data_IF_924404838621
#
_entry.id   IF_924404838621
#
_cell.length_a   1.000
_cell.length_b   1.000
_cell.length_c   1.000
_cell.angle_alpha   90.00
_cell.angle_beta   90.00
_cell.angle_gamma   90.00
#
_symmetry.space_group_name_H-M   'P 1'
#
loop_
_entity.id
_entity.type
_entity.pdbx_description
1 polymer ?
#
# COMPACT_ATOMS: atom_id res chain seq x y z
N UNK A 1 -8.14 -1.36 8.59
CA UNK A 1 -6.86 -0.45 8.47
C UNK A 1 -6.81 1.15 8.39
N UNK A 2 -7.40 2.06 7.46
CA UNK A 2 -7.33 3.14 7.62
C UNK A 2 -7.65 3.82 8.79
N UNK A 3 -8.74 3.43 9.54
CA UNK A 3 -8.96 4.48 10.68
C UNK A 3 -8.22 3.88 11.85
N UNK A 4 -7.42 2.79 12.26
CA UNK A 4 -6.73 2.28 13.24
C UNK A 4 -5.29 3.20 12.34
N UNK A 5 -4.90 3.12 11.19
CA UNK A 5 -3.99 4.16 11.10
C UNK A 5 -3.70 5.51 11.16
N UNK A 6 -4.71 6.05 11.37
CA UNK A 6 -4.91 7.63 11.67
C UNK A 6 -5.08 7.66 12.60
N UNK A 7 -5.84 6.94 13.97
CA UNK A 7 -5.53 6.94 15.46
C UNK A 7 -4.23 6.90 16.10
N UNK A 8 -3.51 5.75 15.32
CA UNK A 8 -2.11 5.29 16.00
C UNK A 8 -0.85 6.34 15.39
N UNK A 9 -1.29 7.18 14.59
CA UNK A 9 -0.50 7.81 13.64
C UNK A 9 0.38 8.91 14.42
N UNK A 10 1.51 9.02 15.20
CA UNK A 10 2.44 10.53 15.74
C UNK A 10 2.81 11.60 14.46
N UNK A 11 2.38 11.69 13.35
CA UNK A 11 2.38 12.74 12.67
C UNK A 11 1.32 13.35 11.71
N UNK A 12 0.94 14.47 12.00
CA UNK A 12 0.19 15.04 11.67
C UNK A 12 -0.52 14.93 10.42
N UNK A 13 0.59 14.96 9.53
CA UNK A 13 0.04 14.94 7.76
C UNK A 13 -0.93 13.39 7.77
N UNK A 14 -0.40 12.23 8.56
CA UNK A 14 -1.11 11.06 8.81
C UNK A 14 -2.80 11.21 9.44
N UNK A 15 -2.49 11.88 10.27
CA UNK A 15 -4.07 11.69 11.35
C UNK A 15 -4.97 12.66 11.43
N UNK A 16 -4.40 13.98 10.65
CA UNK A 16 -5.19 15.41 10.04
C UNK A 16 -5.50 15.39 8.62
N UNK A 17 -4.55 15.19 7.80
CA UNK A 17 -4.88 15.47 6.42
C UNK A 17 -4.96 14.29 5.26
N UNK A 18 -4.66 12.57 6.32
CA UNK A 18 -4.95 11.28 5.89
C UNK A 18 -4.03 11.51 4.57
N UNK A 19 -2.38 12.06 4.56
CA UNK A 19 -1.45 12.21 3.73
C UNK A 19 -0.71 10.49 3.67
N UNK A 20 -1.67 9.58 3.19
CA UNK A 20 -0.86 8.20 3.10
C UNK A 20 -2.09 7.28 2.39
N UNK A 21 -1.54 6.25 1.85
CA UNK A 21 -2.47 5.41 0.73
C UNK A 21 -2.52 3.45 1.46
N UNK A 22 -3.42 3.28 1.28
CA UNK A 22 -3.18 1.84 1.84
C UNK A 22 -3.86 0.70 0.56
N UNK A 23 -3.70 -0.18 0.32
CA UNK A 23 -4.02 -1.13 -0.73
C UNK A 23 -3.70 -2.86 -0.46
N UNK A 24 -4.46 -3.30 -0.61
CA UNK A 24 -4.60 -4.89 -0.22
C UNK A 24 -4.26 -5.81 -1.82
N UNK A 25 -3.48 -6.48 -2.59
CA UNK A 25 -3.24 -6.98 -3.84
C UNK A 25 -3.50 -8.58 -3.84
N UNK A 26 -3.29 -8.60 -4.72
CA UNK A 26 -3.87 -10.15 -5.39
C UNK A 26 -2.59 -10.77 -5.48
N UNK A 27 -2.46 -12.22 -5.68
CA UNK A 27 -1.52 -12.96 -5.76
C UNK A 27 -0.29 -12.72 -6.69
N UNK A 28 -0.75 -11.82 -7.76
CA UNK A 28 0.25 -11.40 -8.91
C UNK A 28 0.66 -10.28 -8.45
N UNK A 29 0.47 -9.35 -7.47
CA UNK A 29 0.63 -8.28 -7.10
C UNK A 29 -0.64 -7.28 -7.76
N UNK A 30 -1.40 -7.28 -8.22
CA UNK A 30 -2.42 -6.50 -8.53
C UNK A 30 -3.34 -6.03 -7.52
N UNK A 31 -3.93 -4.63 -7.61
CA UNK A 31 -5.08 -4.12 -6.07
C UNK A 31 -6.31 -4.81 -6.29
N UNK A 32 -6.60 -5.63 -5.32
CA UNK A 32 -7.87 -6.47 -4.99
C UNK A 32 -8.65 -5.82 -4.37
N UNK A 33 -8.26 -4.68 -3.31
CA UNK A 33 -9.02 -3.84 -2.59
C UNK A 33 -8.23 -2.74 -2.56
N UNK A 34 -8.54 -1.60 -2.31
CA UNK A 34 -7.91 -0.26 -2.14
C UNK A 34 -8.89 0.22 -0.92
N UNK A 35 -7.83 1.09 0.62
CA UNK A 35 -8.41 2.19 1.25
C UNK A 35 -8.82 3.24 0.90
N UNK A 36 -9.18 4.29 1.74
CA UNK A 36 -9.18 5.82 1.51
C UNK A 36 -7.64 6.27 0.95
N UNK A 37 -7.40 7.24 0.41
CA UNK A 37 -6.43 7.72 0.65
C UNK A 37 -5.55 9.02 -1.01
N UNK A 38 -4.54 9.19 -1.08
CA UNK A 38 -3.84 9.90 -2.16
C UNK A 38 -3.87 9.26 -3.67
N UNK A 39 -4.48 9.51 -4.64
CA UNK A 39 -4.59 8.08 -5.52
C UNK A 39 -3.06 8.29 -5.89
N UNK A 40 -2.12 8.75 -5.69
CA UNK A 40 -0.40 8.41 -6.05
C UNK A 40 -0.08 7.28 -5.62
N UNK A 41 -0.79 8.16 -4.21
CA UNK A 41 0.29 6.77 -3.51
C UNK A 41 -0.47 5.07 -3.53
N UNK A 42 -1.68 5.10 -3.85
CA UNK A 42 -2.16 3.63 -4.36
C UNK A 42 -1.86 3.34 -5.26
N UNK A 43 -1.78 4.21 -6.07
CA UNK A 43 -1.53 3.97 -7.65
C UNK A 43 0.37 3.05 -7.69
N UNK A 44 0.74 3.38 -6.19
CA UNK A 44 2.33 2.85 -6.22
C UNK A 44 2.27 1.24 -5.36
N UNK A 45 1.35 0.96 -4.72
CA UNK A 45 1.50 -0.08 -3.55
C UNK A 45 1.15 -1.51 -4.79
N UNK A 46 0.90 -1.38 -6.37
CA UNK A 46 0.92 -2.92 -6.98
C UNK A 46 2.52 -2.78 -7.69
N UNK A 47 2.93 -1.46 -7.73
CA UNK A 47 4.28 -2.02 -8.68
C UNK A 47 5.53 -2.04 -7.50
N UNK A 48 5.08 -2.04 -6.44
CA UNK A 48 6.36 -2.14 -5.24
C UNK A 48 5.91 -3.72 -4.75
N UNK A 49 4.74 -3.99 -4.97
CA UNK A 49 4.29 -5.38 -4.98
C UNK A 49 5.11 -6.61 -5.84
N UNK A 50 4.61 -5.86 -7.09
CA UNK A 50 4.81 -6.47 -8.36
C UNK A 50 6.69 -6.73 -8.04
N UNK A 51 7.31 -5.34 -8.07
CA UNK A 51 9.22 -5.40 -7.71
C UNK A 51 9.31 -6.78 -7.08
N UNK A 52 8.47 -6.82 -5.60
CA UNK A 52 9.38 -7.58 -4.97
C UNK A 52 9.17 -9.18 -5.11
N UNK A 53 7.67 -9.88 -5.46
CA UNK A 53 7.48 -10.83 -6.55
C UNK A 53 8.17 -10.71 -7.54
N UNK A 54 8.96 -9.86 -8.12
CA UNK A 54 9.58 -10.04 -9.50
C UNK A 54 11.00 -10.62 -9.03
N UNK A 55 11.51 -10.08 -7.30
CA UNK A 55 13.18 -9.90 -7.34
C UNK A 55 13.33 -11.32 -6.29
N UNK A 56 12.02 -11.55 -5.91
CA UNK A 56 12.65 -13.40 -5.19
C UNK A 56 11.37 -14.27 -5.75
N UNK A 57 11.61 -14.21 -7.03
CA UNK A 57 10.73 -15.01 -7.89
C UNK A 57 11.73 -16.31 -7.75
N UNK A 58 10.94 -17.63 -7.38
CA UNK A 58 11.33 -19.00 -6.70
C UNK A 58 12.40 -19.80 -7.80
N UNK A 59 12.45 -19.18 -8.78
CA UNK A 59 13.94 -19.77 -10.33
C UNK A 59 14.91 -19.12 -9.71
N UNK A 60 15.56 -18.18 -8.71
CA UNK A 60 16.58 -17.93 -8.85
C UNK A 60 17.26 -18.44 -7.15
N UNK A 61 16.30 -19.44 -6.68
CA UNK A 61 16.64 -20.53 -5.56
C UNK A 61 16.86 -21.78 -5.15
#
# INVERSE_FOLDING_TARGET
MFIAMRKTAMSSIIYEVLDFGTAVTDTNGNIAASGAGIPAFIAMCDKAVQAVLKKFDDKDI
#
